data_IF_275907125491
#
_entry.id   IF_275907125491
#
_cell.length_a   1.000
_cell.length_b   1.000
_cell.length_c   1.000
_cell.angle_alpha   90.00
_cell.angle_beta   90.00
_cell.angle_gamma   90.00
#
_symmetry.space_group_name_H-M   'P 1'
#
loop_
_entity.id
_entity.type
_entity.pdbx_description
1 polymer ?
#
# COMPACT_ATOMS: atom_id res chain seq x y z
N UNK A 1 -21.74 -21.30 81.05
CA UNK A 1 -22.21 -20.79 80.43
C UNK A 1 -21.06 -20.23 79.60
N UNK A 2 -20.30 -20.44 78.73
CA UNK A 2 -18.93 -20.35 78.29
C UNK A 2 -19.30 -19.44 77.20
N UNK A 3 -18.96 -18.21 76.64
CA UNK A 3 -19.11 -17.23 75.82
C UNK A 3 -17.71 -17.53 74.97
N UNK A 4 -17.78 -18.13 73.70
CA UNK A 4 -17.30 -17.90 72.48
C UNK A 4 -17.04 -16.75 71.81
N UNK A 5 -15.58 -15.83 71.85
CA UNK A 5 -16.05 -14.80 71.10
C UNK A 5 -14.85 -14.83 69.75
N UNK A 6 -15.91 -14.78 68.45
CA UNK A 6 -15.56 -14.90 67.40
C UNK A 6 -14.34 -13.55 66.72
N UNK A 7 -13.21 -13.56 66.64
CA UNK A 7 -12.89 -12.57 66.15
C UNK A 7 -12.25 -12.70 64.68
N UNK A 8 -13.09 -11.45 63.72
CA UNK A 8 -12.64 -11.85 62.70
C UNK A 8 -11.82 -11.08 62.04
N UNK A 9 -11.25 -11.63 61.36
CA UNK A 9 -9.89 -11.02 60.60
C UNK A 9 -10.31 -10.63 59.34
N UNK A 10 -9.80 -9.71 59.06
CA UNK A 10 -10.33 -8.85 57.82
C UNK A 10 -8.78 -8.54 57.00
N UNK A 11 -8.77 -9.10 55.66
CA UNK A 11 -7.80 -9.54 55.51
C UNK A 11 -8.22 -8.40 54.15
N UNK A 12 -7.08 -7.17 54.09
CA UNK A 12 -7.29 -6.49 53.26
C UNK A 12 -6.34 -6.88 52.17
N UNK A 13 -7.43 -7.35 50.72
CA UNK A 13 -6.30 -7.59 49.81
C UNK A 13 -6.15 -5.91 48.80
N UNK A 14 -4.74 -5.60 49.05
CA UNK A 14 -4.31 -4.79 48.36
C UNK A 14 -3.80 -5.02 47.15
N UNK A 15 -4.58 -4.80 45.99
CA UNK A 15 -4.83 -4.47 44.44
C UNK A 15 -3.15 -3.72 44.00
N UNK A 16 -2.24 -4.02 44.08
CA UNK A 16 -1.41 -3.50 43.53
C UNK A 16 -1.32 -3.46 41.76
N UNK A 17 -2.12 -2.23 41.24
CA UNK A 17 -1.63 -1.59 39.67
C UNK A 17 -0.88 -1.50 39.53
N UNK A 18 -0.01 -2.49 38.63
CA UNK A 18 1.30 -2.25 37.91
C UNK A 18 0.30 -1.84 36.85
N UNK A 19 0.78 -0.12 36.90
CA UNK A 19 0.59 0.50 35.72
C UNK A 19 1.93 0.17 34.69
N UNK A 20 1.70 -1.10 33.70
CA UNK A 20 2.44 -1.49 32.63
C UNK A 20 3.04 -0.16 32.38
N UNK A 21 4.09 0.40 32.16
CA UNK A 21 4.92 0.91 31.41
C UNK A 21 4.45 1.23 29.90
N UNK A 22 4.14 1.66 29.15
CA UNK A 22 3.77 1.59 27.52
C UNK A 22 5.47 1.47 27.27
N UNK A 23 6.01 0.33 27.16
CA UNK A 23 7.17 0.22 26.16
C UNK A 23 7.24 -0.13 24.61
N UNK A 24 6.45 0.84 24.13
CA UNK A 24 5.98 0.57 22.40
C UNK A 24 7.05 1.52 22.36
N UNK A 25 7.68 1.58 20.96
CA UNK A 25 8.70 2.11 19.99
C UNK A 25 7.80 3.44 19.77
N UNK A 26 8.28 4.80 20.48
CA UNK A 26 7.62 6.08 19.83
C UNK A 26 8.73 6.97 19.22
N UNK A 27 8.16 6.88 17.93
CA UNK A 27 8.93 7.12 16.85
C UNK A 27 8.61 8.74 16.43
N UNK A 28 9.60 9.68 16.46
CA UNK A 28 9.30 10.93 16.06
C UNK A 28 9.87 11.10 14.90
N UNK A 29 10.90 10.30 14.13
CA UNK A 29 10.88 10.67 12.70
C UNK A 29 10.36 9.67 11.57
N UNK A 30 10.66 9.28 10.60
CA UNK A 30 10.85 8.90 9.67
C UNK A 30 12.31 8.54 8.60
N UNK A 31 12.32 7.26 8.75
CA UNK A 31 14.35 6.69 8.64
C UNK A 31 14.08 5.56 7.69
N UNK A 32 14.04 6.71 6.50
CA UNK A 32 13.80 5.64 5.34
C UNK A 32 15.02 4.77 4.78
N UNK A 33 13.94 3.27 4.75
CA UNK A 33 15.12 2.34 4.09
C UNK A 33 15.37 1.08 5.48
N UNK A 34 14.86 1.60 6.90
CA UNK A 34 15.33 1.27 7.91
C UNK A 34 13.97 0.33 8.09
N UNK A 35 14.12 -0.67 9.21
CA UNK A 35 13.34 -1.82 9.42
C UNK A 35 12.16 -0.57 10.82
N UNK A 36 10.94 -0.85 10.78
CA UNK A 36 10.23 0.01 10.97
C UNK A 36 8.94 -1.20 12.07
N UNK A 37 9.15 -0.24 13.16
CA UNK A 37 8.06 -1.81 14.02
C UNK A 37 6.82 -0.68 14.30
N UNK A 38 6.00 -1.61 14.82
CA UNK A 38 4.43 -0.96 15.15
C UNK A 38 4.53 -0.52 16.74
N UNK A 39 3.05 -0.32 16.93
CA UNK A 39 3.35 -0.21 18.54
C UNK A 39 3.30 -1.59 19.44
N UNK A 40 3.18 -2.65 19.21
CA UNK A 40 3.47 -4.22 20.14
C UNK A 40 5.11 -4.66 19.59
N UNK A 41 5.78 -3.19 18.67
CA UNK A 41 7.32 -4.05 18.77
C UNK A 41 7.36 -5.29 17.54
N UNK A 42 6.63 -4.93 16.99
CA UNK A 42 6.45 -6.20 15.14
C UNK A 42 7.17 -5.41 14.60
N UNK A 43 7.78 -5.86 13.41
CA UNK A 43 8.19 -5.34 12.45
C UNK A 43 6.44 -5.37 11.24
N UNK A 44 6.65 -3.97 11.02
CA UNK A 44 5.27 -3.59 9.69
C UNK A 44 5.50 -4.52 8.47
N UNK A 45 4.46 -5.12 8.13
CA UNK A 45 4.49 -6.42 7.33
C UNK A 45 3.01 -5.60 6.16
N UNK A 46 3.15 -4.39 5.17
CA UNK A 46 2.52 -4.15 4.69
C UNK A 46 2.95 -3.63 2.89
N UNK A 47 3.60 -4.53 2.40
CA UNK A 47 4.29 -4.42 1.56
C UNK A 47 3.52 -4.10 0.16
N UNK A 48 3.81 -3.13 -0.74
CA UNK A 48 3.24 -2.78 -2.18
C UNK A 48 1.60 -1.91 -1.89
N UNK A 49 1.45 -1.30 -0.62
CA UNK A 49 0.26 -1.29 -0.08
C UNK A 49 0.16 0.50 -0.42
N UNK A 50 -1.03 0.80 0.17
CA UNK A 50 -1.29 2.15 -0.05
C UNK A 50 -2.16 2.64 1.24
N UNK A 51 -1.93 3.79 1.58
CA UNK A 51 -2.88 4.61 2.84
C UNK A 51 -3.77 5.25 2.54
N UNK A 52 -4.99 4.67 3.32
CA UNK A 52 -6.80 5.62 3.20
C UNK A 52 -6.34 6.58 4.55
N UNK A 53 -6.62 7.79 4.43
CA UNK A 53 -7.11 8.70 5.44
C UNK A 53 -8.92 8.78 5.56
N UNK A 54 -9.47 8.24 6.82
CA UNK A 54 -10.97 8.38 6.76
C UNK A 54 -11.10 8.76 8.91
N UNK A 55 -12.12 9.65 8.46
CA UNK A 55 -12.09 10.23 10.03
C UNK A 55 -11.44 10.37 11.11
N UNK A 56 -9.86 11.18 10.53
CA UNK A 56 -8.93 11.15 11.46
C UNK A 56 -7.75 10.52 11.52
N UNK A 57 -7.87 9.21 10.93
CA UNK A 57 -6.79 8.17 10.94
C UNK A 57 -6.48 7.56 9.86
N UNK A 58 -5.42 7.54 9.60
CA UNK A 58 -4.53 6.90 8.38
C UNK A 58 -4.58 5.05 8.68
N UNK A 59 -4.88 4.72 7.67
CA UNK A 59 -5.03 2.78 7.15
C UNK A 59 -4.02 2.87 6.33
N UNK A 60 -2.92 1.78 6.63
CA UNK A 60 -2.23 1.32 5.39
C UNK A 60 -2.50 -0.10 5.82
N UNK A 61 -2.90 -0.39 4.52
CA UNK A 61 -2.92 -1.65 3.72
C UNK A 61 -1.72 -2.31 2.83
N UNK A 62 -2.07 -2.91 3.55
CA UNK A 62 -0.53 -4.19 2.05
C UNK A 62 -0.19 -5.50 1.96
N UNK A 63 0.61 -6.13 1.35
CA UNK A 63 0.58 -7.39 1.31
C UNK A 63 1.38 -7.58 2.40
N UNK A 64 0.75 -9.08 3.33
CA UNK A 64 1.31 -9.71 4.24
C UNK A 64 2.13 -10.72 3.50
N UNK A 65 3.52 -10.73 3.73
CA UNK A 65 4.47 -11.73 3.35
C UNK A 65 4.71 -12.40 4.32
N UNK A 66 4.17 -13.98 4.21
CA UNK A 66 4.51 -15.08 5.32
C UNK A 66 5.31 -16.02 4.57
N UNK A 67 5.74 -16.89 5.64
CA UNK A 67 7.16 -18.03 5.51
C UNK A 67 7.77 -18.00 5.06
N UNK A 68 9.10 -18.47 4.45
CA UNK A 68 10.20 -17.64 3.76
C UNK A 68 10.34 -17.55 2.39
N UNK A 69 11.11 -17.24 1.95
CA UNK A 69 11.59 -16.60 0.72
C UNK A 69 11.78 -17.59 -0.51
N UNK A 70 10.88 -17.95 -0.90
CA UNK A 70 11.84 -19.38 -2.13
C UNK A 70 11.84 -18.44 -3.84
N UNK A 71 12.62 -19.34 -4.36
CA UNK A 71 12.74 -19.08 -5.77
C UNK A 71 11.78 -19.63 -6.34
N UNK A 72 10.96 -19.14 -7.42
CA UNK A 72 9.92 -20.18 -8.01
C UNK A 72 10.55 -19.99 -9.62
N UNK A 73 10.71 -21.50 -9.83
CA UNK A 73 11.49 -21.85 -11.03
C UNK A 73 10.51 -21.58 -12.05
N UNK A 74 9.24 -21.96 -12.30
CA UNK A 74 8.25 -21.98 -13.03
C UNK A 74 7.63 -21.19 -13.63
N UNK A 75 8.18 -19.91 -13.25
CA UNK A 75 8.35 -18.18 -13.86
C UNK A 75 8.97 -17.83 -15.26
N UNK A 76 9.33 -18.40 -15.97
CA UNK A 76 10.58 -17.76 -16.91
C UNK A 76 10.57 -16.13 -17.21
N UNK A 77 11.69 -16.12 -17.40
CA UNK A 77 12.12 -14.88 -18.06
C UNK A 77 12.97 -13.83 -16.92
N UNK A 78 12.18 -14.35 -15.60
CA UNK A 78 13.04 -13.31 -14.59
C UNK A 78 12.95 -14.06 -13.09
N UNK A 79 14.21 -13.55 -12.39
CA UNK A 79 14.63 -14.47 -10.88
C UNK A 79 13.09 -14.23 -10.37
N UNK A 80 11.81 -15.51 -10.05
CA UNK A 80 10.68 -15.16 -9.59
C UNK A 80 10.82 -15.50 -8.32
N UNK A 81 11.10 -14.89 -7.36
CA UNK A 81 11.21 -15.28 -5.26
C UNK A 81 10.03 -14.47 -5.02
N UNK A 82 9.55 -15.12 -4.22
CA UNK A 82 7.83 -15.05 -3.84
C UNK A 82 8.15 -15.48 -2.32
N UNK A 83 7.11 -15.53 -1.57
CA UNK A 83 6.64 -15.59 -0.15
C UNK A 83 5.00 -16.69 -0.55
N UNK A 84 4.81 -17.37 0.36
CA UNK A 84 3.60 -17.43 0.35
C UNK A 84 2.58 -16.33 1.03
N UNK A 85 1.56 -16.19 0.41
CA UNK A 85 0.64 -14.69 0.81
C UNK A 85 -0.52 -15.26 1.75
N UNK A 86 0.21 -14.18 2.61
CA UNK A 86 -0.19 -14.29 3.68
C UNK A 86 -1.80 -13.44 4.01
N UNK A 87 -2.11 -12.88 2.90
CA UNK A 87 -3.59 -11.95 3.20
C UNK A 87 -2.93 -10.34 2.80
N UNK A 88 -3.89 -9.98 3.07
CA UNK A 88 -3.49 -8.13 3.39
C UNK A 88 -3.75 -7.75 4.93
N UNK A 89 -2.85 -7.26 5.17
CA UNK A 89 -2.64 -6.61 6.71
C UNK A 89 -3.12 -5.21 6.67
N UNK A 90 -3.56 -4.92 7.95
CA UNK A 90 -4.06 -3.08 8.12
C UNK A 90 -3.65 -2.52 9.51
N UNK A 91 -2.77 -1.61 9.36
CA UNK A 91 -2.23 -0.74 10.27
C UNK A 91 -2.85 0.84 10.36
N UNK A 92 -3.18 1.24 11.57
CA UNK A 92 -3.64 2.27 11.77
C UNK A 92 -2.77 3.38 12.44
N UNK A 93 -2.79 4.61 12.02
CA UNK A 93 -2.25 5.93 12.45
C UNK A 93 -2.48 6.97 12.98
N UNK A 94 -2.35 8.38 13.72
CA UNK A 94 -2.68 9.67 13.86
C UNK A 94 -1.87 10.13 13.19
N UNK A 95 -0.50 9.41 13.41
CA UNK A 95 1.03 10.86 12.97
C UNK A 95 1.64 10.28 11.75
N UNK A 96 1.64 9.32 10.92
CA UNK A 96 2.04 8.50 10.45
C UNK A 96 3.79 8.01 10.72
N UNK A 97 3.76 8.44 11.93
CA UNK A 97 4.96 8.02 12.64
C UNK A 97 4.67 6.50 13.17
N UNK A 98 3.56 6.20 14.14
CA UNK A 98 3.66 5.05 15.29
C UNK A 98 2.43 4.53 14.45
N UNK A 99 2.42 3.01 14.42
CA UNK A 99 1.14 2.45 13.47
C UNK A 99 1.17 1.49 14.29
N UNK A 100 -0.10 1.42 14.90
CA UNK A 100 -1.07 -0.04 15.95
C UNK A 100 -0.81 -0.81 14.63
N UNK A 101 -0.88 -2.10 14.67
CA UNK A 101 -1.07 -3.18 14.35
C UNK A 101 -3.25 -3.57 14.30
N UNK A 102 -3.57 -3.86 13.17
CA UNK A 102 -4.97 -4.47 13.18
C UNK A 102 -5.83 -5.47 12.70
N UNK A 103 -4.82 -5.91 12.47
CA UNK A 103 -4.87 -7.61 11.79
C UNK A 103 -4.74 -7.73 10.53
N UNK A 104 -4.91 -9.02 10.20
CA UNK A 104 -5.57 -9.73 8.86
C UNK A 104 -6.95 -9.05 8.14
N UNK A 105 -6.99 -7.94 7.52
CA UNK A 105 -8.33 -7.70 7.03
C UNK A 105 -8.79 -8.12 5.85
N UNK A 106 -8.02 -8.83 5.09
CA UNK A 106 -8.27 -9.90 3.84
C UNK A 106 -7.47 -11.35 4.08
N UNK A 107 -8.52 -12.60 4.64
CA UNK A 107 -7.95 -13.28 5.40
C UNK A 107 -7.75 -14.15 4.14
N UNK A 108 -5.83 -15.29 4.45
CA UNK A 108 -5.88 -16.37 3.03
C UNK A 108 -7.13 -17.34 3.24
N UNK A 109 -7.49 -18.06 2.16
CA UNK A 109 -8.06 -19.04 2.05
C UNK A 109 -7.01 -20.73 2.24
N UNK A 110 -7.00 -21.49 3.52
CA UNK A 110 -6.31 -22.03 3.32
C UNK A 110 -6.43 -23.70 3.22
N UNK A 111 -8.28 -23.69 3.03
CA UNK A 111 -8.55 -24.87 2.49
C UNK A 111 -8.97 -25.25 0.77
N UNK A 112 -9.02 -24.35 -0.09
CA UNK A 112 -8.80 -24.45 -1.18
C UNK A 112 -8.44 -23.50 -1.99
N UNK A 113 -7.32 -25.17 -2.16
CA UNK A 113 -5.80 -24.42 -3.59
C UNK A 113 -6.38 -23.56 -4.61
N UNK A 114 -7.73 -23.59 -5.25
CA UNK A 114 -8.05 -23.55 -6.48
C UNK A 114 -8.70 -21.52 -6.09
N UNK A 115 -8.81 -21.34 -4.73
CA UNK A 115 -8.94 -20.11 -4.77
C UNK A 115 -7.98 -18.99 -5.09
N UNK A 116 -8.28 -17.89 -5.13
CA UNK A 116 -7.81 -16.61 -5.25
C UNK A 116 -6.76 -16.43 -4.31
N UNK A 117 -7.08 -16.28 -2.96
CA UNK A 117 -6.53 -16.02 -1.47
C UNK A 117 -6.03 -17.21 -1.13
N UNK A 118 -5.59 -18.36 -1.87
CA UNK A 118 -4.68 -19.46 -1.51
C UNK A 118 -3.62 -19.45 -1.08
N UNK A 119 -2.61 -18.67 -0.40
CA UNK A 119 -1.35 -18.85 -0.06
C UNK A 119 -0.54 -19.45 -1.07
N UNK A 120 -0.76 -20.15 -1.92
CA UNK A 120 0.52 -20.60 -3.22
C UNK A 120 -0.09 -19.22 -3.90
N UNK A 121 -1.06 -18.87 -4.21
CA UNK A 121 -1.37 -17.93 -5.32
C UNK A 121 -0.50 -16.01 -4.89
N UNK A 122 -0.95 -15.22 -5.77
CA UNK A 122 -0.04 -14.60 -5.77
C UNK A 122 -1.18 -12.97 -5.13
N UNK A 123 -1.03 -12.10 -3.87
CA UNK A 123 -1.69 -11.06 -3.97
C UNK A 123 -1.01 -9.95 -3.52
N UNK A 124 -1.19 -9.35 -4.45
CA UNK A 124 -0.02 -8.04 -4.12
C UNK A 124 -0.89 -6.41 -4.50
N UNK A 125 -0.05 -5.47 -4.22
CA UNK A 125 -0.30 -3.87 -4.78
C UNK A 125 -2.26 -3.56 -4.34
N UNK A 126 -2.29 -4.51 -2.78
CA UNK A 126 -3.85 -4.01 -2.61
C UNK A 126 -3.96 -2.45 -2.09
N UNK A 127 -4.80 -1.72 -2.32
CA UNK A 127 -5.49 -0.31 -2.28
C UNK A 127 -6.95 -0.13 -2.20
N UNK A 128 -6.99 0.53 -1.07
CA UNK A 128 -8.57 0.66 -0.38
C UNK A 128 -9.13 1.93 -0.56
N UNK A 129 -9.86 2.34 -1.16
CA UNK A 129 -11.17 3.32 -1.27
C UNK A 129 -12.14 3.53 -0.47
N UNK A 130 -12.45 4.45 0.36
CA UNK A 130 -14.17 4.34 0.56
C UNK A 130 -15.17 4.89 -0.24
N UNK A 131 -16.03 4.50 -0.57
CA UNK A 131 -17.17 4.83 -1.35
C UNK A 131 -18.29 5.55 -0.20
N UNK A 132 -18.71 6.79 -0.53
CA UNK A 132 -19.73 7.69 0.47
C UNK A 132 -20.67 7.63 -0.33
N UNK A 133 -21.39 6.88 -1.12
CA UNK A 133 -22.64 6.77 -1.67
C UNK A 133 -22.96 5.02 -0.78
N UNK A 134 -22.10 4.09 -1.01
CA UNK A 134 -22.55 2.86 -0.34
C UNK A 134 -21.72 2.72 0.79
N UNK A 135 -21.06 3.49 1.15
CA UNK A 135 -20.69 3.58 2.66
C UNK A 135 -19.50 2.39 2.77
N UNK A 136 -19.09 2.00 1.95
CA UNK A 136 -18.26 0.65 1.87
C UNK A 136 -16.81 1.12 1.60
N UNK A 137 -15.70 0.33 2.50
CA UNK A 137 -14.02 0.35 1.93
C UNK A 137 -14.42 -0.66 0.83
N UNK A 138 -13.92 -0.12 0.20
CA UNK A 138 -13.87 -0.97 -1.49
C UNK A 138 -12.29 -1.30 -1.64
N UNK A 139 -11.78 -2.61 -1.66
CA UNK A 139 -10.02 -2.87 -1.71
C UNK A 139 -10.22 -3.42 -3.46
N UNK A 140 -9.32 -3.26 -3.89
CA UNK A 140 -8.71 -3.99 -4.98
C UNK A 140 -7.33 -4.06 -4.61
N UNK A 141 -6.58 -5.13 -5.88
CA UNK A 141 -5.66 -5.91 -5.69
C UNK A 141 -5.13 -7.06 -7.14
N UNK A 142 -4.24 -6.65 -7.40
CA UNK A 142 -3.71 -7.80 -8.14
C UNK A 142 -3.71 -9.17 -7.80
N UNK A 143 -4.28 -9.95 -8.51
CA UNK A 143 -4.48 -11.76 -7.74
C UNK A 143 -3.86 -12.32 -9.54
N UNK A 144 -2.93 -13.66 -8.66
CA UNK A 144 -2.50 -14.29 -10.02
C UNK A 144 -2.30 -15.56 -9.50
N UNK A 145 -1.94 -16.32 -10.53
CA UNK A 145 -1.62 -17.89 -10.25
C UNK A 145 -0.20 -17.76 -9.85
N UNK A 146 0.89 -19.27 -9.17
CA UNK A 146 1.28 -19.03 -8.75
C UNK A 146 2.41 -18.92 -10.07
N UNK A 147 2.34 -19.15 -11.24
CA UNK A 147 3.08 -19.02 -12.35
C UNK A 147 2.90 -17.50 -12.87
N UNK A 148 1.90 -16.94 -12.56
CA UNK A 148 2.06 -15.71 -13.10
C UNK A 148 0.75 -15.53 -14.52
N UNK A 149 0.02 -16.01 -14.61
CA UNK A 149 -0.63 -16.35 -15.82
C UNK A 149 -2.10 -15.87 -15.83
N UNK A 150 -2.62 -16.14 -14.98
CA UNK A 150 -4.05 -15.23 -14.38
C UNK A 150 -4.03 -13.82 -14.65
N UNK A 151 -3.10 -12.85 -13.86
CA UNK A 151 -2.77 -11.85 -14.10
C UNK A 151 -4.18 -10.96 -14.06
N UNK A 152 -5.11 -11.07 -12.58
CA UNK A 152 -6.44 -10.67 -12.91
C UNK A 152 -6.79 -9.27 -11.58
N UNK A 153 -7.45 -8.57 -11.46
CA UNK A 153 -7.77 -7.38 -10.27
C UNK A 153 -8.87 -8.18 -9.63
N UNK A 154 -8.56 -8.31 -8.16
CA UNK A 154 -9.25 -9.11 -7.45
C UNK A 154 -10.18 -7.81 -6.71
N UNK A 155 -11.48 -7.89 -6.29
CA UNK A 155 -11.72 -7.02 -5.43
C UNK A 155 -12.48 -7.63 -4.01
N UNK A 156 -12.61 -6.62 -2.95
CA UNK A 156 -12.96 -7.22 -1.35
C UNK A 156 -13.82 -6.14 -0.67
N UNK A 157 -14.62 -5.98 -0.20
CA UNK A 157 -15.58 -4.91 0.56
C UNK A 157 -15.70 -5.61 1.84
N UNK A 158 -15.71 -3.90 2.82
CA UNK A 158 -16.10 -3.93 4.27
C UNK A 158 -16.51 -3.10 4.57
N UNK A 159 -17.10 -3.46 5.80
CA UNK A 159 -18.30 -2.23 6.61
C UNK A 159 -17.22 -1.64 7.67
N UNK A 160 -16.12 -1.70 7.32
CA UNK A 160 -15.25 -1.34 8.58
C UNK A 160 -14.15 -1.11 8.39
N UNK A 161 -12.93 0.23 8.18
CA UNK A 161 -11.59 0.12 7.57
C UNK A 161 -10.68 -1.04 8.03
N UNK A 162 -10.92 -1.67 9.30
CA UNK A 162 -10.24 -2.82 10.07
C UNK A 162 -10.88 -3.81 9.99
N UNK A 163 -12.24 -3.78 9.41
CA UNK A 163 -13.34 -5.23 9.42
C UNK A 163 -12.82 -5.90 8.78
N UNK A 164 -13.23 -7.23 8.48
CA UNK A 164 -12.41 -8.35 7.78
C UNK A 164 -13.36 -8.09 6.38
N UNK A 165 -12.07 -7.78 5.21
CA UNK A 165 -12.83 -7.59 3.69
C UNK A 165 -13.66 -9.02 3.07
N UNK A 166 -14.93 -8.58 3.05
CA UNK A 166 -15.70 -9.66 1.85
C UNK A 166 -15.06 -10.08 1.03
N UNK A 167 -14.42 -11.18 0.19
CA UNK A 167 -13.58 -11.40 -1.33
C UNK A 167 -15.03 -11.45 -2.04
N UNK A 168 -14.97 -10.70 -3.66
CA UNK A 168 -16.11 -11.08 -4.41
C UNK A 168 -15.46 -11.36 -5.20
N UNK A 169 -13.97 -11.72 -5.67
CA UNK A 169 -14.04 -12.49 -6.55
C UNK A 169 -12.98 -11.64 -7.21
N UNK A 170 -12.57 -12.13 -8.23
CA UNK A 170 -11.58 -11.79 -9.57
C UNK A 170 -11.70 -11.46 -10.95
N UNK A 171 -11.09 -10.49 -11.40
CA UNK A 171 -11.83 -10.28 -13.08
C UNK A 171 -10.73 -9.54 -13.85
N UNK A 172 -10.82 -9.70 -15.51
CA UNK A 172 -9.89 -9.04 -16.34
C UNK A 172 -10.34 -7.80 -16.94
N UNK A 173 -10.17 -6.74 -16.02
CA UNK A 173 -10.82 -5.17 -16.01
C UNK A 173 -10.84 -5.17 -17.59
N UNK A 174 -11.82 -4.45 -17.91
CA UNK A 174 -12.25 -4.48 -19.57
C UNK A 174 -11.70 -5.39 -20.54
N UNK A 175 -11.82 -6.57 -20.12
CA UNK A 175 -11.34 -7.82 -20.96
C UNK A 175 -9.91 -8.07 -20.74
N UNK A 176 -8.73 -7.21 -20.41
CA UNK A 176 -7.73 -7.46 -20.21
C UNK A 176 -6.83 -7.73 -19.07
N UNK A 177 -5.73 -8.20 -19.25
CA UNK A 177 -4.75 -8.47 -18.10
C UNK A 177 -4.70 -7.22 -16.91
N UNK A 178 -4.58 -7.49 -15.93
CA UNK A 178 -4.25 -6.59 -14.81
C UNK A 178 -2.90 -7.11 -13.81
N UNK A 179 -2.06 -6.29 -13.80
CA UNK A 179 -1.24 -6.77 -12.85
C UNK A 179 -0.82 -5.48 -11.76
N UNK A 180 0.48 -4.80 -11.55
CA UNK A 180 0.66 -3.88 -10.78
C UNK A 180 -0.35 -2.80 -10.97
N UNK A 181 -0.54 -2.48 -9.78
CA UNK A 181 -1.70 -1.53 -9.60
C UNK A 181 -2.67 -0.28 -8.73
N UNK A 182 -2.74 0.73 -8.74
CA UNK A 182 -3.50 1.16 -7.59
C UNK A 182 -4.82 1.94 -8.01
N UNK A 183 -4.95 2.39 -7.15
CA UNK A 183 -6.91 2.91 -6.79
C UNK A 183 -6.39 4.56 -6.55
N UNK A 184 -7.08 5.09 -7.72
CA UNK A 184 -7.16 6.76 -7.51
C UNK A 184 -8.88 7.42 -7.21
N UNK A 185 -9.07 8.15 -6.11
CA UNK A 185 -10.42 8.54 -5.88
C UNK A 185 -10.32 10.03 -5.58
N UNK A 186 -11.10 10.73 -6.95
CA UNK A 186 -10.97 12.06 -7.06
C UNK A 186 -11.53 13.06 -6.44
N UNK A 187 -11.70 14.04 -6.60
CA UNK A 187 -12.68 15.12 -5.87
C UNK A 187 -14.21 15.20 -5.82
N UNK A 188 -14.36 14.68 -7.19
CA UNK A 188 -15.91 14.88 -7.80
C UNK A 188 -16.59 13.13 -7.08
N UNK A 189 -15.54 12.50 -6.47
CA UNK A 189 -15.84 11.10 -6.06
C UNK A 189 -15.81 9.57 -6.63
N UNK A 190 -15.47 10.06 -7.94
CA UNK A 190 -15.36 8.65 -8.98
C UNK A 190 -14.10 8.68 -8.67
N UNK A 191 -14.19 7.09 -8.81
CA UNK A 191 -12.93 6.09 -8.82
C UNK A 191 -12.20 5.73 -10.08
N UNK A 192 -11.30 5.48 -9.79
CA UNK A 192 -10.17 4.96 -11.20
C UNK A 192 -9.62 3.46 -10.58
N UNK A 193 -8.93 2.80 -11.84
CA UNK A 193 -8.41 1.43 -11.46
C UNK A 193 -7.25 2.08 -12.28
N UNK A 194 -6.01 1.87 -12.07
CA UNK A 194 -4.20 2.14 -13.11
C UNK A 194 -3.89 0.74 -12.62
N UNK A 195 -3.62 0.22 -14.01
CA UNK A 195 -2.62 -1.18 -14.08
C UNK A 195 -2.72 -0.85 -14.94
N UNK A 196 -1.11 -1.97 -14.82
CA UNK A 196 -0.29 -2.68 -15.87
C UNK A 196 -0.71 -3.88 -16.72
N UNK A 197 -0.76 -3.40 -18.10
CA UNK A 197 -1.30 -4.50 -18.82
C UNK A 197 -0.64 -4.83 -20.31
N UNK A 198 -1.20 -5.81 -20.97
CA UNK A 198 -0.35 -6.05 -22.26
C UNK A 198 1.09 -6.38 -22.15
N UNK A 199 0.94 -7.32 -20.74
CA UNK A 199 2.76 -8.04 -20.44
C UNK A 199 3.43 -7.21 -20.22
N UNK A 200 2.52 -5.77 -18.86
CA UNK A 200 3.33 -4.27 -18.41
C UNK A 200 4.00 -3.67 -20.15
N UNK A 201 3.40 -3.91 -21.08
CA UNK A 201 3.75 -2.68 -22.04
C UNK A 201 2.85 -1.49 -21.85
N UNK A 202 1.68 -1.56 -21.56
CA UNK A 202 0.79 -0.35 -21.28
C UNK A 202 0.30 -0.14 -20.13
N UNK A 203 0.28 0.81 -19.37
CA UNK A 203 -0.61 1.33 -18.11
C UNK A 203 -2.52 1.79 -18.57
N UNK A 204 -3.16 1.08 -18.10
CA UNK A 204 -4.45 1.57 -18.29
C UNK A 204 -5.14 2.24 -17.39
N UNK A 205 -6.15 2.84 -17.65
CA UNK A 205 -6.36 3.80 -16.52
C UNK A 205 -8.51 3.73 -16.95
N UNK A 206 -8.96 3.12 -16.24
CA UNK A 206 -10.48 3.01 -16.10
C UNK A 206 -11.47 3.36 -14.89
N UNK A 207 -12.26 3.92 -15.10
CA UNK A 207 -13.02 4.61 -14.79
C UNK A 207 -14.20 3.69 -13.91
N UNK A 208 -14.14 3.25 -12.37
CA UNK A 208 -15.03 2.44 -11.87
C UNK A 208 -16.06 2.74 -12.20
N UNK A 209 -17.36 1.98 -11.49
CA UNK A 209 -18.68 2.06 -11.10
C UNK A 209 -19.16 2.77 -10.08
N UNK A 210 -20.24 3.51 -10.40
CA UNK A 210 -20.56 4.16 -9.10
C UNK A 210 -20.18 3.40 -7.54
N UNK A 211 -20.92 2.23 -7.37
CA UNK A 211 -19.81 1.28 -6.29
C UNK A 211 -18.40 0.67 -6.35
N UNK A 212 -17.68 1.32 -6.87
CA UNK A 212 -16.47 0.87 -7.23
C UNK A 212 -15.94 -0.33 -7.62
N UNK A 213 -16.82 -1.18 -7.45
CA UNK A 213 -17.06 -2.84 -7.63
C UNK A 213 -16.36 -3.13 -8.94
N UNK A 214 -16.27 -2.54 -10.62
CA UNK A 214 -16.29 -2.96 -11.60
C UNK A 214 -15.87 -1.60 -12.36
N UNK A 215 -15.02 -2.35 -13.24
CA UNK A 215 -15.06 -1.22 -14.64
C UNK A 215 -16.18 -0.32 -15.09
N UNK A 216 -16.67 0.57 -15.43
CA UNK A 216 -17.29 1.13 -15.77
C UNK A 216 -17.59 0.99 -17.97
N UNK A 217 -16.30 0.70 -17.92
CA UNK A 217 -16.76 0.62 -19.84
C UNK A 217 -15.51 1.58 -20.00
N UNK A 218 -15.41 2.88 -19.45
CA UNK A 218 -14.71 3.63 -19.71
C UNK A 218 -13.38 3.78 -19.33
N UNK A 219 -12.34 4.00 -19.97
CA UNK A 219 -10.78 3.88 -20.06
C UNK A 219 -10.01 3.94 -21.20
N UNK A 220 -8.63 4.31 -20.82
CA UNK A 220 -7.60 4.77 -21.72
C UNK A 220 -6.25 4.24 -21.59
N UNK A 221 -5.58 3.66 -22.56
CA UNK A 221 -4.44 3.08 -22.67
C UNK A 221 -3.37 3.99 -22.65
N UNK A 222 -2.38 3.95 -21.73
CA UNK A 222 -1.34 5.28 -21.92
C UNK A 222 -0.53 4.78 -22.02
N UNK A 223 0.82 5.72 -22.03
CA UNK A 223 2.36 4.79 -22.05
C UNK A 223 2.61 3.83 -22.40
N UNK A 224 2.15 3.47 -24.00
CA UNK A 224 1.86 1.80 -24.68
C UNK A 224 3.72 1.80 -25.16
N UNK A 225 3.98 0.69 -25.29
CA UNK A 225 4.96 0.56 -25.36
C UNK A 225 6.34 1.09 -24.34
N UNK A 226 5.87 1.34 -23.09
CA UNK A 226 6.77 1.74 -22.05
C UNK A 226 7.21 0.89 -21.15
N UNK A 227 6.55 -0.23 -21.33
CA UNK A 227 6.48 -1.04 -19.92
C UNK A 227 7.13 -0.54 -18.30
N UNK A 228 5.79 -0.23 -17.79
CA UNK A 228 5.61 0.75 -16.97
C UNK A 228 4.53 -0.13 -16.12
N UNK A 229 5.22 -0.23 -14.55
CA UNK A 229 4.76 -0.93 -13.60
C UNK A 229 4.61 0.06 -12.33
N UNK A 230 3.74 0.10 -11.10
CA UNK A 230 4.32 -0.07 -9.84
C UNK A 230 3.26 1.43 -9.98
N UNK A 231 2.05 1.81 -10.89
CA UNK A 231 1.86 2.93 -10.62
C UNK A 231 1.43 3.80 -9.32
N UNK A 232 1.63 5.09 -9.10
CA UNK A 232 1.56 5.60 -7.77
C UNK A 232 0.86 6.95 -8.21
N UNK A 233 -0.92 7.33 -8.12
CA UNK A 233 -1.17 8.30 -8.86
C UNK A 233 -1.84 9.26 -7.42
N UNK A 234 -1.65 10.79 -7.97
CA UNK A 234 -2.23 11.81 -6.98
C UNK A 234 -2.47 13.09 -7.83
N UNK A 235 -3.32 14.03 -7.49
CA UNK A 235 -3.82 15.06 -7.60
C UNK A 235 -3.39 16.39 -6.98
N UNK A 236 -2.71 17.33 -7.61
CA UNK A 236 -2.53 18.43 -7.27
C UNK A 236 -2.50 19.78 -7.79
N UNK A 237 -3.48 20.76 -7.46
CA UNK A 237 -3.96 22.27 -8.33
C UNK A 237 -4.76 22.21 -9.44
N UNK A 238 -5.26 21.04 -9.51
CA UNK A 238 -6.39 20.44 -10.96
C UNK A 238 -5.56 19.47 -11.49
N UNK A 239 -3.86 19.18 -11.79
CA UNK A 239 -3.44 18.70 -12.56
C UNK A 239 -2.90 17.22 -11.49
N UNK A 240 -2.79 16.23 -12.49
CA UNK A 240 -2.78 14.69 -12.28
C UNK A 240 -1.34 14.46 -12.62
N UNK A 241 -0.74 13.50 -11.32
CA UNK A 241 0.52 13.20 -11.32
C UNK A 241 0.61 11.77 -11.34
N UNK A 242 1.58 10.88 -11.61
CA UNK A 242 1.82 9.77 -11.39
C UNK A 242 3.17 9.28 -11.53
N UNK A 243 3.18 8.81 -10.69
CA UNK A 243 5.24 7.83 -10.47
C UNK A 243 4.83 6.36 -10.74
N UNK A 244 5.78 6.35 -11.34
CA UNK A 244 6.08 4.62 -11.96
C UNK A 244 7.06 3.76 -11.94
N UNK A 245 7.67 2.64 -12.12
CA UNK A 245 8.76 2.21 -12.06
C UNK A 245 9.16 1.57 -13.64
N UNK A 246 10.58 1.12 -14.24
CA UNK A 246 10.38 0.16 -15.48
C UNK A 246 9.83 -1.46 -14.85
N UNK A 247 10.30 -2.10 -16.05
CA UNK A 247 9.94 -3.21 -15.60
C UNK A 247 11.28 -4.39 -15.89
N UNK A 248 12.34 -4.30 -14.35
CA UNK A 248 13.24 -4.94 -14.15
C UNK A 248 13.42 -5.68 -12.98
N UNK A 249 12.27 -6.34 -12.90
CA UNK A 249 12.15 -7.41 -11.94
C UNK A 249 12.44 -7.24 -10.65
N UNK A 250 13.21 -7.74 -9.92
CA UNK A 250 13.40 -7.13 -8.35
C UNK A 250 14.98 -6.45 -8.44
N UNK A 251 15.54 -6.07 -9.91
CA UNK A 251 16.74 -5.04 -10.20
C UNK A 251 15.60 -3.63 -9.52
N UNK A 252 16.60 -2.58 -9.03
CA UNK A 252 16.44 -1.44 -8.90
C UNK A 252 16.32 -0.38 -10.28
N UNK A 253 15.24 0.05 -10.40
CA UNK A 253 15.79 1.23 -12.04
C UNK A 253 14.77 2.54 -11.49
N UNK A 254 15.02 3.31 -12.52
CA UNK A 254 15.12 4.58 -12.52
C UNK A 254 13.30 5.11 -12.62
N UNK A 255 12.85 5.94 -11.27
CA UNK A 255 11.40 6.00 -11.42
C UNK A 255 11.15 6.76 -12.46
N UNK A 256 10.32 7.05 -13.33
CA UNK A 256 9.30 8.46 -14.32
C UNK A 256 7.88 8.74 -13.45
N UNK A 257 8.11 10.11 -13.64
CA UNK A 257 6.66 10.65 -13.34
C UNK A 257 5.78 11.38 -14.69
N UNK A 258 4.99 11.39 -15.18
CA UNK A 258 3.94 12.02 -16.11
C UNK A 258 2.84 12.92 -15.34
N UNK A 259 2.74 13.71 -15.93
CA UNK A 259 1.56 14.98 -15.53
C UNK A 259 0.70 15.49 -16.59
N UNK A 260 -0.88 15.09 -16.23
CA UNK A 260 -2.06 15.17 -16.99
C UNK A 260 -3.09 16.47 -16.17
N UNK A 261 -4.06 17.36 -17.09
CA UNK A 261 -4.72 17.83 -16.98
C UNK A 261 -6.43 17.04 -16.39
N UNK A 262 -6.49 16.27 -17.51
CA UNK A 262 -7.34 15.08 -16.92
C UNK A 262 -6.77 13.65 -16.95
N UNK A 263 -7.15 12.65 -15.35
CA UNK A 263 -7.02 11.46 -15.71
C UNK A 263 -6.66 10.51 -15.99
N UNK A 264 -8.17 10.48 -17.32
CA UNK A 264 -7.45 9.76 -18.68
C UNK A 264 -6.64 9.69 -19.63
N UNK A 265 -6.14 11.14 -19.00
CA UNK A 265 -4.93 11.62 -20.20
C UNK A 265 -5.19 12.43 -21.43
N UNK A 266 -4.41 12.92 -22.06
CA UNK A 266 -3.28 12.46 -22.12
C UNK A 266 -2.34 12.81 -21.58
N UNK A 267 -1.18 12.03 -21.21
CA UNK A 267 -0.34 12.15 -20.04
C UNK A 267 1.05 13.05 -20.75
N UNK A 268 1.73 13.35 -20.35
CA UNK A 268 2.94 14.01 -20.90
C UNK A 268 4.36 13.68 -19.86
N UNK A 269 5.25 12.84 -19.92
CA UNK A 269 6.09 12.65 -19.23
C UNK A 269 6.99 13.76 -18.82
N UNK A 270 7.79 13.72 -17.74
CA UNK A 270 8.57 14.43 -17.52
C UNK A 270 10.04 14.39 -16.63
N UNK A 271 10.00 12.39 -17.20
CA UNK A 271 11.50 12.17 -16.67
C UNK A 271 11.34 11.45 -14.92
N UNK A 272 12.64 11.43 -14.15
CA UNK A 272 13.02 11.06 -13.49
C UNK A 272 12.32 12.16 -12.32
N UNK A 273 11.67 11.62 -10.85
CA UNK A 273 11.49 12.78 -10.26
C UNK A 273 12.80 12.69 -8.91
N UNK A 274 13.29 11.52 -8.94
CA UNK A 274 14.24 11.71 -7.65
C UNK A 274 15.59 12.46 -8.62
N UNK A 275 16.17 12.84 -7.40
CA UNK A 275 17.23 13.41 -7.22
C UNK A 275 18.48 13.28 -6.43
N UNK A 276 19.50 13.37 -7.16
CA UNK A 276 21.16 13.15 -6.28
C UNK A 276 21.26 12.10 -6.48
N UNK A 277 22.30 11.16 -5.59
CA UNK A 277 23.10 10.16 -4.83
C UNK A 277 21.74 9.21 -4.96
N UNK A 278 22.20 7.68 -6.11
CA UNK A 278 21.17 6.83 -6.47
C UNK A 278 19.82 7.57 -7.01
N UNK A 279 19.65 8.05 -7.42
CA UNK A 279 18.13 8.87 -8.14
C UNK A 279 17.94 7.87 -9.41
N UNK A 280 18.81 7.62 -10.25
CA UNK A 280 18.30 6.16 -10.91
C UNK A 280 18.50 5.17 -11.11
N UNK A 281 17.91 4.93 -9.60
CA UNK A 281 17.32 3.37 -8.95
C UNK A 281 16.29 3.85 -7.88
N UNK A 282 16.21 4.82 -8.32
CA UNK A 282 14.68 5.51 -7.42
C UNK A 282 15.28 4.86 -5.89
N UNK A 283 16.57 5.27 -5.26
CA UNK A 283 17.17 5.09 -4.05
C UNK A 283 17.25 3.38 -3.27
N UNK A 284 16.66 2.62 -4.60
CA UNK A 284 16.73 0.72 -3.99
C UNK A 284 15.24 0.88 -3.99
N UNK A 285 14.57 1.72 -4.32
CA UNK A 285 13.09 1.09 -4.00
C UNK A 285 12.35 1.33 -5.33
N UNK A 286 10.58 0.92 -5.32
CA UNK A 286 9.81 0.78 -6.43
C UNK A 286 8.32 1.48 -5.91
N UNK A 287 8.04 2.16 -6.70
CA UNK A 287 6.84 3.07 -6.12
C UNK A 287 5.86 2.10 -5.46
N UNK A 288 4.94 2.65 -4.55
CA UNK A 288 3.43 1.93 -4.70
C UNK A 288 2.47 2.89 -3.94
N UNK A 289 2.41 3.93 -3.57
CA UNK A 289 1.38 5.57 -3.43
C UNK A 289 2.51 5.87 -3.74
N UNK A 290 1.15 7.54 -3.52
CA UNK A 290 1.48 8.77 -2.92
C UNK A 290 0.52 9.58 -1.91
N UNK A 291 0.71 9.33 -0.82
CA UNK A 291 -0.31 10.13 0.34
C UNK A 291 -0.21 11.80 -0.32
N UNK A 292 -1.39 12.42 0.63
CA UNK A 292 -1.12 13.49 1.09
C UNK A 292 -1.49 13.93 1.97
N UNK A 293 -1.07 14.51 2.72
CA UNK A 293 -0.99 14.64 4.30
C UNK A 293 -2.06 15.75 4.62
N UNK A 294 -2.73 15.08 5.38
CA UNK A 294 -4.06 15.87 5.69
C UNK A 294 -3.97 17.14 6.33
N UNK A 295 -4.55 17.96 6.38
CA UNK A 295 -4.53 19.47 6.71
C UNK A 295 -3.20 20.47 7.03
N UNK A 296 -2.73 19.70 6.18
CA UNK A 296 -1.26 20.58 5.10
C UNK A 296 -1.16 20.83 3.45
N UNK A 297 -0.84 22.10 3.14
CA UNK A 297 -1.04 22.29 1.77
C UNK A 297 0.05 21.95 1.13
N UNK A 298 -0.39 21.46 0.14
CA UNK A 298 0.88 20.89 -1.21
C UNK A 298 2.08 19.62 -0.10
N UNK A 299 1.61 19.25 0.61
CA UNK A 299 2.01 18.21 1.47
C UNK A 299 1.57 16.27 1.02
N UNK A 300 2.92 16.15 0.33
CA UNK A 300 2.64 14.69 -0.22
C UNK A 300 3.99 13.81 0.13
N UNK A 301 3.89 12.00 0.47
CA UNK A 301 4.49 11.45 0.79
C UNK A 301 4.72 10.28 -0.22
N UNK A 302 5.84 10.68 -1.40
CA UNK A 302 6.00 9.36 -1.87
C UNK A 302 6.56 8.28 -0.97
N UNK A 303 5.78 6.64 -1.22
CA UNK A 303 5.96 6.23 -0.68
C UNK A 303 6.55 4.59 -1.69
N UNK A 304 7.26 4.21 -1.94
CA UNK A 304 8.01 2.89 -2.15
C UNK A 304 8.83 2.18 -1.14
N UNK A 305 8.79 0.69 -1.90
CA UNK A 305 9.14 -0.46 -1.02
C UNK A 305 10.65 -0.62 -1.38
N UNK A 306 11.19 -1.17 -0.63
CA UNK A 306 12.94 -1.45 -0.69
C UNK A 306 12.97 -2.99 -0.68
N UNK A 307 12.57 -3.46 -1.87
CA UNK A 307 13.13 -4.87 -1.87
C UNK A 307 14.23 -5.59 -1.19
N UNK A 308 13.98 -6.81 -0.70
CA UNK A 308 14.81 -7.30 -0.31
C UNK A 308 14.93 -8.84 -1.23
N UNK A 309 14.70 -9.20 -2.15
CA UNK A 309 14.59 -10.11 -3.10
C UNK A 309 14.81 -11.47 -2.68
N UNK A 310 15.47 -11.73 -1.52
CA UNK A 310 16.14 -13.08 -1.30
C UNK A 310 15.69 -13.04 -0.06
N UNK A 311 15.01 -12.47 0.55
CA UNK A 311 14.31 -11.85 1.90
C UNK A 311 13.10 -11.24 2.01
N UNK A 312 12.14 -11.29 1.36
CA UNK A 312 10.93 -10.65 1.26
C UNK A 312 9.97 -9.78 2.41
N UNK A 313 10.31 -10.83 3.32
CA UNK A 313 9.64 -10.32 4.64
C UNK A 313 10.45 -9.52 5.35
N UNK A 314 11.84 -9.68 5.60
CA UNK A 314 12.59 -8.20 5.53
C UNK A 314 12.66 -6.72 4.80
N UNK A 315 11.95 -7.07 3.67
CA UNK A 315 11.89 -5.82 2.46
C UNK A 315 11.42 -4.35 3.65
N UNK A 316 12.11 -3.41 3.70
CA UNK A 316 11.37 -1.85 4.26
C UNK A 316 10.95 -1.07 3.61
N UNK A 317 10.73 0.00 3.80
CA UNK A 317 10.11 1.23 2.98
C UNK A 317 10.58 2.61 3.11
N UNK A 318 10.61 3.10 1.67
CA UNK A 318 11.22 4.33 1.47
C UNK A 318 10.44 6.09 1.11
N UNK A 319 10.08 6.31 2.50
CA UNK A 319 8.86 7.44 2.29
C UNK A 319 9.44 8.73 2.46
N UNK A 320 9.30 9.12 1.54
CA UNK A 320 10.01 10.56 1.29
C UNK A 320 9.11 11.85 1.12
N UNK A 321 9.41 13.22 1.50
CA UNK A 321 8.35 14.23 1.05
C UNK A 321 8.65 14.56 -0.60
N UNK A 322 7.80 14.47 -0.83
CA UNK A 322 8.04 15.34 -2.70
C UNK A 322 8.05 16.71 -2.38
N UNK A 323 9.09 17.47 -3.19
CA UNK A 323 9.19 19.15 -3.26
C UNK A 323 8.76 19.46 -4.51
N UNK A 324 7.87 20.55 -4.71
CA UNK A 324 7.14 21.21 -5.90
C UNK A 324 8.05 22.15 -5.97
N UNK A 325 8.71 22.87 -7.43
CA UNK A 325 9.53 23.66 -8.05
C UNK A 325 8.84 25.09 -8.31
N UNK A 326 9.04 25.76 -8.61
CA UNK A 326 8.21 27.02 -8.96
C UNK A 326 7.78 26.91 -10.64
N UNK A 327 8.10 26.02 -11.38
CA UNK A 327 7.81 25.49 -12.79
C UNK A 327 7.02 24.41 -12.28
N UNK A 328 6.84 24.15 -11.59
CA UNK A 328 5.49 23.05 -11.19
C UNK A 328 5.89 21.30 -11.17
N UNK A 329 7.37 21.61 -11.86
CA UNK A 329 7.57 20.51 -11.45
C UNK A 329 8.23 19.46 -10.51
N UNK A 330 8.42 18.63 -9.84
CA UNK A 330 8.20 17.84 -8.52
C UNK A 330 10.16 17.22 -8.72
N UNK A 331 10.31 17.36 -7.61
CA UNK A 331 12.28 16.47 -6.97
C UNK A 331 11.35 15.53 -5.38
N UNK A 332 12.13 14.08 -5.41
CA UNK A 332 12.02 13.22 -4.71
C UNK A 332 13.64 13.08 -3.86
N UNK A 333 13.96 13.66 -2.80
CA UNK A 333 15.05 14.13 -2.44
C UNK A 333 15.67 13.08 -1.42
N UNK A 334 16.50 12.13 -1.99
CA UNK A 334 16.72 11.16 -0.33
C UNK A 334 17.36 12.41 1.37
N UNK A 335 16.43 11.61 2.31
CA UNK A 335 16.88 12.26 3.66
C UNK A 335 17.38 11.23 4.18
N UNK A 336 18.21 11.13 5.63
CA UNK A 336 18.45 10.23 6.05
C UNK A 336 17.33 10.14 7.59
N UNK A 337 16.90 10.85 7.61
CA UNK A 337 15.66 11.45 8.71
C UNK A 337 14.76 12.51 8.79
N UNK A 338 13.75 12.19 8.53
CA UNK A 338 12.80 13.53 8.41
C UNK A 338 10.96 13.31 9.11
N UNK A 339 10.68 14.30 9.29
CA UNK A 339 9.39 14.25 10.20
C UNK A 339 8.19 14.57 9.61
N UNK A 340 6.55 14.01 9.06
CA UNK A 340 5.74 14.83 8.91
C UNK A 340 5.21 16.37 9.10
N UNK A 341 5.13 16.29 10.99
CA UNK A 341 5.13 17.40 11.75
C UNK A 341 6.04 18.69 11.27
N UNK A 342 7.43 18.75 10.86
CA UNK A 342 8.44 19.44 11.07
C UNK A 342 8.80 19.91 9.56
N UNK A 343 8.81 18.87 8.70
CA UNK A 343 9.14 19.20 7.22
C UNK A 343 8.29 20.20 6.66
N UNK A 344 9.25 21.26 5.91
CA UNK A 344 8.57 22.28 5.29
C UNK A 344 8.51 21.52 3.99
N UNK A 345 7.40 21.68 3.26
CA UNK A 345 6.78 20.81 2.26
C UNK A 345 7.11 22.21 0.77
#
# INVERSE_FOLDING_TARGET
>A
MKKILFSLIAASVLLSCQSSRDTSPKYTAITPGVEWLDTNNEKINAHGGGILYHKGIYYWYGECKSDSTYWNPNVPGWECYRTEAGGVNCYSSKDLLNWKYEGVVLQPEMSDTQSDLHPSKVLERPKVIYNDKTQKFVMWLHVDSDDYNKAAAGVAVSDSPTGVFTYLGSMHPNGQISRDMTLFKDDDGKAYHIYSSEQNSTLYISLLSDDYLKPSGTYTRNFAGKFREAPAVFKRNGLYYVISSGCTGWSPNEAEYAVATQILGPWTVKGNPCVGKDADKTFYGQSTHVLPIQGKKDAYIAMFDKWNKTDLIHSTYIWLPIQFREDGSMAIQWLDSWSPDTYEF
#
